data_IF_114581797445
#
_entry.id   IF_114581797445
#
_cell.length_a   1.000
_cell.length_b   1.000
_cell.length_c   1.000
_cell.angle_alpha   90.00
_cell.angle_beta   90.00
_cell.angle_gamma   90.00
#
_symmetry.space_group_name_H-M   'P 1'
#
loop_
_entity.id
_entity.type
_entity.pdbx_description
1 polymer ?
#
# COMPACT_ATOMS: atom_id res chain seq x y z
N UNK A 1 -33.58 21.96 19.08
CA UNK A 1 -32.71 21.18 17.78
C UNK A 1 -31.87 22.07 16.63
N UNK A 2 -32.96 23.59 16.79
CA UNK A 2 -31.99 25.08 15.70
C UNK A 2 -30.71 25.37 15.91
N UNK A 3 -30.41 25.30 17.14
CA UNK A 3 -29.10 25.89 17.82
C UNK A 3 -28.02 24.93 17.75
N UNK A 4 -27.46 24.19 17.59
CA UNK A 4 -26.62 22.95 16.95
C UNK A 4 -26.03 23.32 15.88
N UNK A 5 -27.13 23.30 14.95
CA UNK A 5 -26.59 23.72 13.57
C UNK A 5 -26.24 24.70 12.92
N UNK A 6 -26.57 25.91 14.08
CA UNK A 6 -26.07 27.54 13.64
C UNK A 6 -24.49 26.77 14.33
N UNK A 7 -24.28 27.02 15.23
CA UNK A 7 -23.56 26.95 16.29
C UNK A 7 -22.15 25.89 15.13
N UNK A 8 -22.51 25.08 14.71
CA UNK A 8 -21.46 24.33 13.92
C UNK A 8 -21.45 25.39 12.63
N UNK A 9 -21.97 25.55 11.98
CA UNK A 9 -21.92 26.98 11.00
C UNK A 9 -20.72 27.85 11.08
N UNK A 10 -21.22 28.60 12.64
CA UNK A 10 -20.17 30.06 12.91
C UNK A 10 -18.37 29.38 13.25
N UNK A 11 -18.31 28.06 13.82
CA UNK A 11 -16.92 27.46 14.03
C UNK A 11 -16.53 27.00 12.37
N UNK A 12 -17.42 26.53 11.79
CA UNK A 12 -17.13 26.20 10.52
C UNK A 12 -16.36 27.30 9.45
N UNK A 13 -17.28 28.20 9.44
CA UNK A 13 -16.63 29.73 8.78
C UNK A 13 -15.85 30.33 9.33
N UNK A 14 -15.62 30.33 11.13
CA UNK A 14 -14.52 30.90 11.46
C UNK A 14 -12.80 30.28 11.42
N UNK A 15 -13.37 28.80 11.51
CA UNK A 15 -11.64 28.53 10.05
C UNK A 15 -11.30 28.00 9.03
N UNK A 16 -12.34 29.02 8.29
CA UNK A 16 -12.24 29.02 6.82
C UNK A 16 -11.71 30.69 6.80
N UNK A 17 -11.99 31.50 7.74
CA UNK A 17 -11.73 32.94 7.79
C UNK A 17 -10.13 33.13 8.14
N UNK A 18 -9.91 32.27 9.18
CA UNK A 18 -8.30 31.91 9.95
C UNK A 18 -7.57 31.33 8.64
N UNK A 19 -8.21 30.50 8.14
CA UNK A 19 -7.54 29.99 7.20
C UNK A 19 -6.23 31.05 5.84
N UNK A 20 -7.56 32.11 5.74
CA UNK A 20 -6.72 33.10 4.58
C UNK A 20 -5.93 33.91 5.15
N UNK A 21 -5.55 33.85 6.26
CA UNK A 21 -4.62 34.91 6.91
C UNK A 21 -3.17 34.32 6.27
N UNK A 22 -2.92 34.15 4.86
CA UNK A 22 -1.53 34.43 4.36
C UNK A 22 -0.28 33.73 4.88
N UNK A 23 -0.21 32.87 5.25
CA UNK A 23 1.14 32.60 5.09
C UNK A 23 1.79 33.13 3.81
N UNK A 24 2.47 33.97 4.13
CA UNK A 24 3.71 33.86 2.93
C UNK A 24 4.41 32.60 3.10
N UNK A 25 4.25 31.62 2.15
CA UNK A 25 5.58 30.57 2.14
C UNK A 25 6.29 31.32 1.07
N UNK A 26 7.70 31.78 1.91
CA UNK A 26 8.72 32.16 1.23
C UNK A 26 9.30 30.95 0.04
N UNK A 27 9.75 30.94 -1.44
CA UNK A 27 10.70 30.35 -1.88
C UNK A 27 11.61 29.43 -1.71
N UNK A 28 12.10 29.94 -0.23
CA UNK A 28 13.19 29.16 0.10
C UNK A 28 12.60 28.38 0.99
N UNK A 29 11.47 28.59 1.78
CA UNK A 29 10.69 27.17 2.74
C UNK A 29 9.75 26.20 1.58
N UNK A 30 9.66 26.91 0.92
CA UNK A 30 9.06 25.72 -0.76
C UNK A 30 10.37 24.99 -1.27
N UNK A 31 11.08 25.33 -1.46
CA UNK A 31 12.46 24.57 -1.80
C UNK A 31 13.08 23.82 -1.02
N UNK A 32 13.05 24.13 0.68
CA UNK A 32 13.46 23.22 1.58
C UNK A 32 12.48 21.99 1.62
N UNK A 33 11.66 22.35 1.25
CA UNK A 33 10.34 21.17 1.57
C UNK A 33 10.28 20.31 0.34
N UNK A 34 10.33 20.97 -0.45
CA UNK A 34 10.33 19.74 -1.85
C UNK A 34 11.76 19.07 -2.13
N UNK A 35 12.96 19.92 -1.50
CA UNK A 35 13.74 19.14 -1.01
C UNK A 35 13.60 17.90 -0.44
N UNK A 36 13.33 17.98 0.86
CA UNK A 36 12.77 16.79 1.85
C UNK A 36 12.07 15.78 1.11
N UNK A 37 10.81 16.33 0.79
CA UNK A 37 9.60 15.26 -0.36
C UNK A 37 10.68 14.74 -0.95
N UNK A 38 11.49 15.09 -1.78
CA UNK A 38 12.29 14.33 -3.09
C UNK A 38 13.21 13.75 -2.73
N UNK A 39 13.86 13.69 -1.19
CA UNK A 39 15.05 12.52 -0.67
C UNK A 39 13.79 11.76 -0.18
N UNK A 40 12.71 11.72 0.58
CA UNK A 40 11.76 10.86 0.87
C UNK A 40 11.34 9.96 0.27
N UNK A 41 10.71 10.54 -1.23
CA UNK A 41 10.48 9.62 -2.19
C UNK A 41 11.65 9.31 -3.27
N UNK A 42 12.76 9.35 -3.23
CA UNK A 42 14.39 8.75 -3.39
C UNK A 42 14.48 7.44 -3.06
N UNK A 43 14.52 7.90 -1.13
CA UNK A 43 14.12 6.51 -0.71
C UNK A 43 13.42 5.32 -0.94
N UNK A 44 12.39 5.57 -0.61
CA UNK A 44 11.02 5.05 -1.20
C UNK A 44 10.97 4.06 -1.77
N UNK A 45 11.43 4.84 -3.73
CA UNK A 45 11.99 4.58 -4.70
C UNK A 45 12.72 3.38 -5.26
N UNK A 46 13.84 3.56 -4.82
CA UNK A 46 15.20 2.55 -3.99
C UNK A 46 15.01 1.53 -3.48
N UNK A 47 13.91 1.49 -2.26
CA UNK A 47 13.57 0.48 -1.43
C UNK A 47 12.88 -0.68 -2.63
N UNK A 48 11.57 0.04 -3.07
CA UNK A 48 10.52 -0.74 -4.37
C UNK A 48 11.39 -0.88 -5.35
N UNK A 49 12.62 -0.63 -5.96
CA UNK A 49 13.23 -1.28 -7.15
C UNK A 49 14.04 -2.42 -6.72
N UNK A 50 14.60 -2.23 -5.11
CA UNK A 50 15.43 -3.24 -4.89
C UNK A 50 14.52 -4.57 -4.46
N UNK A 51 13.65 -4.48 -3.98
CA UNK A 51 12.17 -5.44 -4.02
C UNK A 51 11.95 -6.32 -5.19
N UNK A 52 11.75 -5.25 -6.24
CA UNK A 52 11.36 -5.81 -6.96
C UNK A 52 12.14 -6.54 -7.82
N UNK A 53 13.31 -6.08 -7.73
CA UNK A 53 14.69 -6.49 -8.60
C UNK A 53 15.17 -8.32 -7.76
N UNK A 54 14.78 -8.22 -6.49
CA UNK A 54 14.75 -9.19 -5.99
C UNK A 54 13.79 -10.44 -6.90
N UNK A 55 12.57 -9.94 -6.49
CA UNK A 55 11.49 -10.76 -7.17
C UNK A 55 11.47 -11.13 -8.81
N UNK A 56 12.07 -10.38 -9.53
CA UNK A 56 12.52 -10.85 -10.86
C UNK A 56 13.96 -11.96 -10.93
N UNK A 57 14.83 -11.52 -10.09
CA UNK A 57 15.72 -12.82 -10.25
C UNK A 57 15.11 -14.27 -9.70
N UNK A 58 14.17 -14.17 -8.73
CA UNK A 58 13.69 -15.24 -8.34
C UNK A 58 12.57 -15.79 -9.02
N UNK A 59 11.96 -14.69 -10.20
CA UNK A 59 11.13 -15.38 -11.18
C UNK A 59 12.15 -16.13 -12.40
N UNK A 60 13.68 -15.15 -12.58
CA UNK A 60 14.40 -16.13 -13.65
C UNK A 60 14.70 -17.28 -13.19
N UNK A 61 14.95 -17.91 -11.81
CA UNK A 61 15.65 -18.86 -11.18
C UNK A 61 14.29 -19.74 -11.61
N UNK A 62 13.12 -19.75 -11.50
CA UNK A 62 11.66 -20.45 -11.51
C UNK A 62 11.56 -20.48 -12.64
N UNK A 63 12.11 -19.86 -14.07
CA UNK A 63 12.33 -19.76 -15.35
C UNK A 63 13.06 -20.98 -16.05
N UNK A 64 14.32 -21.04 -15.41
CA UNK A 64 15.19 -22.04 -15.59
C UNK A 64 14.62 -23.71 -15.29
N UNK A 65 13.94 -23.78 -14.23
CA UNK A 65 13.28 -25.02 -14.25
C UNK A 65 12.50 -25.43 -15.43
N UNK A 66 11.42 -24.69 -15.96
CA UNK A 66 10.69 -25.25 -17.24
C UNK A 66 9.55 -23.78 -17.53
N UNK A 67 9.56 -24.28 -19.08
CA UNK A 67 8.90 -23.19 -19.60
C UNK A 67 7.52 -23.48 -18.93
N UNK A 68 6.87 -24.55 -19.06
CA UNK A 68 5.78 -24.38 -17.80
C UNK A 68 5.72 -23.78 -16.68
N UNK A 69 6.74 -24.02 -15.79
CA UNK A 69 6.33 -23.47 -14.37
C UNK A 69 6.81 -21.56 -14.93
N UNK A 70 7.34 -21.21 -15.81
CA UNK A 70 7.26 -19.71 -15.79
C UNK A 70 5.69 -19.37 -16.65
N UNK A 71 5.36 -20.00 -17.13
CA UNK A 71 4.12 -20.04 -18.08
C UNK A 71 2.78 -19.31 -16.55
N UNK A 72 2.81 -20.95 -16.04
CA UNK A 72 2.04 -20.90 -14.74
C UNK A 72 2.59 -19.88 -13.75
N UNK A 73 3.25 -19.22 -13.44
CA UNK A 73 3.62 -17.89 -12.88
C UNK A 73 3.10 -16.67 -13.22
N UNK A 74 3.49 -16.66 -14.28
CA UNK A 74 2.96 -15.64 -15.14
C UNK A 74 1.38 -15.20 -15.06
N UNK A 75 0.45 -16.24 -15.07
CA UNK A 75 -0.58 -16.31 -15.42
C UNK A 75 -1.09 -16.36 -13.90
N UNK A 76 -0.78 -16.70 -13.08
CA UNK A 76 -0.97 -16.90 -11.57
C UNK A 76 -0.80 -15.28 -11.04
N UNK A 77 0.22 -14.78 -11.37
CA UNK A 77 0.86 -13.53 -11.26
C UNK A 77 -0.22 -12.07 -11.90
N UNK A 78 -0.59 -12.35 -13.42
CA UNK A 78 -1.67 -11.80 -13.98
C UNK A 78 -2.76 -11.97 -13.49
N UNK A 79 -3.33 -13.07 -12.88
CA UNK A 79 -4.88 -13.09 -11.90
C UNK A 79 -4.58 -12.61 -10.74
N UNK A 80 -3.79 -12.45 -9.87
CA UNK A 80 -3.43 -11.71 -8.91
C UNK A 80 -3.42 -10.41 -8.71
N UNK A 81 -2.82 -9.88 -9.53
CA UNK A 81 -2.90 -8.73 -10.03
C UNK A 81 -4.37 -8.25 -10.34
N UNK A 82 -5.30 -8.96 -11.11
CA UNK A 82 -6.27 -8.52 -11.34
C UNK A 82 -7.53 -8.79 -10.17
N UNK A 83 -7.11 -9.85 -9.60
CA UNK A 83 -7.94 -10.19 -8.47
C UNK A 83 -7.78 -9.34 -6.79
N UNK A 84 -6.51 -9.25 -6.76
CA UNK A 84 -6.17 -8.75 -5.03
C UNK A 84 -5.66 -7.49 -5.07
N UNK A 85 -4.34 -7.28 -5.54
CA UNK A 85 -3.39 -6.40 -5.66
C UNK A 85 -4.03 -4.85 -6.05
N UNK A 86 -4.51 -4.99 -6.79
CA UNK A 86 -5.37 -3.89 -7.98
C UNK A 86 -5.96 -3.12 -6.40
N UNK A 87 -6.88 -4.16 -5.70
CA UNK A 87 -8.09 -3.96 -4.41
C UNK A 87 -6.63 -3.65 -3.38
N UNK A 88 -5.81 -4.34 -2.99
CA UNK A 88 -4.93 -3.50 -2.09
C UNK A 88 -4.82 -2.08 -2.20
N UNK A 89 -3.97 -2.20 -3.57
CA UNK A 89 -3.03 -0.44 -3.93
C UNK A 89 -4.53 -0.02 -3.84
N UNK A 90 -5.77 -0.20 -3.97
CA UNK A 90 -6.77 0.91 -4.26
C UNK A 90 -7.34 1.06 -2.69
N UNK A 91 -7.36 0.47 -1.79
CA UNK A 91 -7.15 0.29 -0.22
C UNK A 91 -6.39 1.21 0.62
N UNK A 92 -4.86 1.18 -0.09
CA UNK A 92 -3.75 1.52 0.54
C UNK A 92 -3.76 3.07 0.28
N UNK A 93 -4.63 3.68 -1.53
CA UNK A 93 -4.42 5.02 -1.77
C UNK A 93 -5.61 5.57 -1.05
N UNK A 94 -6.35 4.90 -1.03
CA UNK A 94 -7.78 5.61 0.14
C UNK A 94 -7.38 5.73 1.79
N UNK A 95 -6.51 5.02 2.08
CA UNK A 95 -6.06 4.82 3.84
C UNK A 95 -4.69 6.35 3.50
N UNK A 96 -3.84 6.45 2.43
CA UNK A 96 -3.00 7.44 2.30
C UNK A 96 -3.74 9.05 2.33
N UNK A 97 -5.07 8.98 1.73
CA UNK A 97 -5.89 10.02 1.78
C UNK A 97 -6.56 10.17 3.12
N UNK A 98 -7.28 9.32 3.60
CA UNK A 98 -7.39 9.23 5.19
C UNK A 98 -6.36 9.68 5.98
N UNK A 99 -5.38 9.27 6.28
CA UNK A 99 -3.92 9.43 7.00
C UNK A 99 -3.92 11.09 6.99
N UNK A 100 -3.60 11.55 5.50
CA UNK A 100 -3.31 12.98 5.15
C UNK A 100 -3.90 14.30 5.34
N UNK A 101 -5.63 13.82 5.32
CA UNK A 101 -6.94 14.32 6.31
C UNK A 101 -6.66 15.05 7.69
N UNK A 102 -6.50 13.61 8.12
CA UNK A 102 -6.42 13.38 9.87
C UNK A 102 -5.16 13.85 10.50
N UNK A 103 -3.97 13.74 9.87
CA UNK A 103 -2.70 14.83 9.64
C UNK A 103 -2.55 16.00 9.64
N UNK A 104 -3.37 16.55 8.88
CA UNK A 104 -3.49 18.09 8.24
C UNK A 104 -4.18 19.03 9.54
N UNK A 105 -5.19 17.91 10.10
CA UNK A 105 -6.35 18.42 11.03
C UNK A 105 -5.42 18.68 12.58
N UNK A 106 -4.43 17.78 12.57
CA UNK A 106 -3.75 17.68 13.73
C UNK A 106 -4.38 17.15 14.67
N UNK A 107 -5.22 16.02 14.34
CA UNK A 107 -5.78 14.77 15.28
C UNK A 107 -4.87 13.66 14.97
N UNK A 108 -3.60 13.83 15.67
CA UNK A 108 -2.26 13.04 15.70
C UNK A 108 -2.91 11.57 16.92
N UNK A 109 -4.06 11.50 17.94
CA UNK A 109 -4.32 10.59 18.45
C UNK A 109 -5.19 9.80 17.72
N UNK A 110 -6.20 10.20 17.18
CA UNK A 110 -7.32 9.76 16.22
C UNK A 110 -6.55 9.14 14.66
N UNK A 111 -5.50 9.82 14.48
CA UNK A 111 -4.57 8.87 13.32
C UNK A 111 -4.36 7.35 13.25
N UNK A 112 -3.86 7.25 14.84
CA UNK A 112 -3.33 6.51 14.94
C UNK A 112 -4.48 4.78 14.77
N UNK A 113 -5.27 5.56 15.84
CA UNK A 113 -6.29 4.56 15.94
C UNK A 113 -7.43 4.03 14.60
N UNK A 114 -7.68 5.32 13.39
CA UNK A 114 -8.12 5.01 12.19
C UNK A 114 -7.08 3.79 11.34
N UNK A 115 -5.63 4.27 11.34
CA UNK A 115 -5.14 3.46 10.67
C UNK A 115 -4.51 1.85 10.71
N UNK A 116 -4.99 1.71 12.46
CA UNK A 116 -4.96 0.59 12.93
C UNK A 116 -6.44 -0.32 12.61
N UNK A 117 -7.33 0.57 12.67
CA UNK A 117 -8.71 -0.14 12.30
C UNK A 117 -8.60 -0.60 10.66
N UNK A 118 -8.59 0.28 10.01
CA UNK A 118 -7.80 0.40 8.93
C UNK A 118 -7.11 -0.84 8.06
N UNK A 119 -5.92 -1.23 9.14
CA UNK A 119 -4.81 -2.65 8.73
C UNK A 119 -5.90 -3.97 9.14
N UNK A 120 -6.41 -3.69 10.71
CA UNK A 120 -7.63 -5.02 10.57
C UNK A 120 -8.72 -5.22 9.19
N UNK A 121 -9.28 -3.79 8.75
CA UNK A 121 -10.39 -4.23 7.53
C UNK A 121 -9.52 -4.78 6.03
N UNK A 122 -7.89 -4.37 5.65
CA UNK A 122 -7.18 -4.75 4.97
C UNK A 122 -6.70 -6.11 5.01
N UNK A 123 -6.70 -6.64 6.47
CA UNK A 123 -6.20 -7.86 6.62
C UNK A 123 -7.74 -9.09 6.56
N UNK A 124 -8.60 -8.78 6.96
CA UNK A 124 -9.96 -8.93 6.74
C UNK A 124 -9.96 -9.27 4.89
N UNK A 125 -9.53 -8.14 4.17
CA UNK A 125 -10.20 -8.34 2.67
C UNK A 125 -8.84 -9.12 2.25
N UNK A 126 -7.63 -9.27 2.87
CA UNK A 126 -7.00 -10.25 2.27
C UNK A 126 -7.16 -11.90 2.83
N UNK A 127 -8.06 -12.37 3.36
CA UNK A 127 -8.48 -14.10 3.94
C UNK A 127 -9.48 -14.17 2.73
N UNK A 128 -10.88 -13.74 2.38
CA UNK A 128 -11.40 -14.13 0.93
C UNK A 128 -10.64 -14.01 -0.12
N UNK A 129 -9.50 -13.12 -0.55
CA UNK A 129 -8.44 -13.15 -1.48
C UNK A 129 -7.68 -14.18 -1.56
N UNK A 130 -7.09 -14.58 -0.09
CA UNK A 130 -6.24 -16.11 -0.14
C UNK A 130 -7.24 -17.41 -0.51
N UNK A 131 -8.35 -17.46 -0.27
CA UNK A 131 -9.51 -18.45 -0.46
C UNK A 131 -9.43 -18.40 -1.72
N UNK A 132 -9.40 -17.18 -2.80
CA UNK A 132 -10.03 -17.35 -4.00
C UNK A 132 -8.62 -17.89 -4.91
N UNK A 133 -7.23 -17.33 -4.20
CA UNK A 133 -6.03 -17.59 -4.72
C UNK A 133 -5.60 -19.24 -4.40
N UNK A 134 -6.24 -20.07 -3.47
CA UNK A 134 -6.25 -21.39 -2.81
C UNK A 134 -6.71 -21.58 -3.95
N UNK A 135 -8.13 -21.56 -4.62
CA UNK A 135 -8.70 -22.14 -5.85
C UNK A 135 -8.45 -21.58 -7.26
N UNK A 136 -7.44 -20.75 -7.22
CA UNK A 136 -6.94 -20.37 -8.39
C UNK A 136 -6.80 -21.46 -9.97
N UNK A 137 -6.48 -22.45 -8.99
CA UNK A 137 -5.99 -23.75 -10.45
C UNK A 137 -7.39 -24.04 -11.05
N UNK A 138 -8.67 -24.16 -10.49
CA UNK A 138 -9.78 -24.94 -10.94
C UNK A 138 -10.58 -23.90 -11.48
N UNK A 139 -10.34 -22.29 -11.21
CA UNK A 139 -10.73 -21.46 -11.35
C UNK A 139 -9.89 -20.93 -13.03
N UNK A 140 -8.94 -21.22 -13.18
CA UNK A 140 -8.12 -21.05 -14.43
C UNK A 140 -8.42 -22.34 -15.52
N UNK A 141 -8.64 -23.49 -14.72
CA UNK A 141 -9.30 -24.43 -15.93
C UNK A 141 -10.86 -24.24 -16.19
N UNK A 142 -11.68 -23.33 -15.44
CA UNK A 142 -13.21 -23.26 -15.99
C UNK A 142 -13.05 -21.45 -16.94
N UNK A 143 -12.21 -21.08 -17.08
CA UNK A 143 -11.54 -19.97 -17.49
C UNK A 143 -11.47 -20.75 -19.02
N UNK A 144 -11.14 -21.89 -19.36
CA UNK A 144 -10.46 -22.84 -20.43
C UNK A 144 -8.99 -22.74 -20.58
N UNK A 145 -8.04 -22.38 -19.59
CA UNK A 145 -6.90 -22.19 -19.62
C UNK A 145 -6.57 -23.99 -19.69
N UNK A 146 -5.47 -24.57 -20.39
CA UNK A 146 -4.57 -25.48 -20.34
C UNK A 146 -4.38 -26.38 -18.62
N UNK A 147 -4.60 -27.49 -18.14
CA UNK A 147 -5.21 -28.07 -17.51
C UNK A 147 -3.60 -27.66 -16.49
N UNK A 148 -2.48 -28.13 -17.60
CA UNK A 148 -1.03 -28.46 -16.91
C UNK A 148 -0.46 -26.65 -16.45
N UNK A 149 -0.99 -25.81 -17.28
CA UNK A 149 -0.49 -24.45 -16.72
C UNK A 149 -1.47 -24.04 -15.70
N UNK A 150 -2.70 -24.09 -15.61
CA UNK A 150 -3.42 -24.09 -14.71
C UNK A 150 -3.07 -24.85 -13.22
N UNK A 151 -2.30 -25.81 -13.15
CA UNK A 151 -2.11 -26.34 -11.97
C UNK A 151 -0.96 -26.09 -11.82
N UNK A 152 0.37 -25.49 -12.57
CA UNK A 152 1.53 -24.78 -11.79
C UNK A 152 1.08 -23.78 -11.31
N UNK A 153 -0.31 -22.74 -12.03
CA UNK A 153 -0.53 -21.31 -11.66
C UNK A 153 -0.95 -21.63 -10.29
N UNK A 154 -2.06 -22.54 -9.94
CA UNK A 154 -3.31 -22.82 -8.68
C UNK A 154 -1.60 -22.99 -7.55
N UNK A 155 -0.37 -24.18 -8.14
CA UNK A 155 0.71 -24.35 -7.15
C UNK A 155 1.37 -22.74 -6.83
N UNK A 156 1.29 -22.06 -7.68
CA UNK A 156 2.01 -20.87 -7.47
C UNK A 156 1.60 -19.37 -6.59
N UNK A 157 -0.02 -19.97 -7.05
CA UNK A 157 -0.68 -19.35 -6.23
C UNK A 157 -1.02 -19.17 -4.74
N UNK A 158 -0.41 -20.56 -4.80
CA UNK A 158 -0.65 -21.20 -3.00
C UNK A 158 0.78 -20.99 -2.16
N UNK A 159 2.02 -20.33 -2.95
CA UNK A 159 3.00 -20.04 -2.17
C UNK A 159 3.23 -18.55 -2.39
N UNK A 160 2.19 -17.70 -2.97
CA UNK A 160 2.12 -16.37 -2.87
C UNK A 160 1.08 -15.92 -1.49
N UNK A 161 0.33 -17.07 -0.78
CA UNK A 161 -0.94 -16.81 -0.08
C UNK A 161 -0.49 -15.82 1.36
N UNK A 162 0.88 -16.54 1.92
CA UNK A 162 1.50 -15.82 2.71
C UNK A 162 2.05 -14.63 2.40
N UNK A 163 2.75 -14.39 1.26
CA UNK A 163 2.72 -13.24 0.91
C UNK A 163 2.16 -12.01 0.56
N UNK A 164 0.49 -12.62 0.63
CA UNK A 164 -0.45 -11.11 0.68
C UNK A 164 -0.79 -10.61 2.14
N UNK A 165 -0.40 -11.58 3.06
CA UNK A 165 -0.64 -10.94 4.55
C UNK A 165 0.30 -10.10 4.51
N UNK A 166 1.74 -10.53 4.80
CA UNK A 166 3.19 -10.02 4.53
C UNK A 166 2.53 -8.57 4.37
N UNK A 167 2.67 -8.79 2.96
CA UNK A 167 2.62 -7.34 2.05
C UNK A 167 1.33 -6.47 2.80
N UNK A 168 0.32 -6.99 3.16
CA UNK A 168 -1.33 -5.74 3.79
C UNK A 168 -0.28 -4.98 5.30
N UNK A 169 -0.09 -6.20 5.79
CA UNK A 169 0.76 -5.69 7.36
C UNK A 169 2.29 -4.84 6.75
N UNK A 170 2.77 -4.76 5.78
CA UNK A 170 4.06 -4.35 5.62
C UNK A 170 3.41 -3.12 4.82
N UNK A 171 2.19 -2.69 4.16
CA UNK A 171 2.04 -1.47 3.38
C UNK A 171 1.50 -0.40 4.12
N UNK A 172 0.68 -1.16 5.28
CA UNK A 172 0.29 -0.13 6.27
C UNK A 172 1.08 0.18 7.39
N UNK A 173 2.46 -0.40 7.55
CA UNK A 173 3.21 0.07 8.45
C UNK A 173 3.43 1.07 7.71
N UNK A 174 4.04 1.00 6.28
CA UNK A 174 4.96 1.83 5.30
C UNK A 174 3.83 3.44 5.29
N UNK A 175 2.60 3.23 5.15
CA UNK A 175 1.93 4.05 5.02
C UNK A 175 1.55 4.98 6.11
N UNK A 176 1.74 4.28 7.41
CA UNK A 176 1.35 4.91 8.66
C UNK A 176 2.73 5.65 8.93
N UNK A 177 4.56 4.96 8.97
CA UNK A 177 5.32 5.40 9.03
C UNK A 177 5.40 7.17 7.91
N UNK A 178 5.41 6.85 6.73
CA UNK A 178 5.30 7.93 5.72
C UNK A 178 4.48 9.06 6.04
N UNK A 179 3.24 9.04 7.01
CA UNK A 179 2.18 9.79 7.37
C UNK A 179 2.67 10.64 8.62
N UNK A 180 3.45 10.26 9.32
CA UNK A 180 3.91 10.96 10.42
C UNK A 180 5.11 11.75 10.34
N UNK A 181 5.39 11.72 8.98
CA UNK A 181 6.51 12.77 8.78
C UNK A 181 7.54 12.94 9.51
N UNK A 182 8.13 11.47 10.13
CA UNK A 182 8.99 10.58 11.61
C UNK A 182 9.83 10.15 10.79
N UNK A 183 10.83 10.44 10.05
CA UNK A 183 11.64 9.86 9.06
C UNK A 183 12.46 8.87 9.87
N UNK A 184 13.29 9.50 10.81
CA UNK A 184 13.90 9.06 11.58
C UNK A 184 14.25 7.19 12.04
N UNK A 185 12.90 6.79 11.89
CA UNK A 185 12.74 5.06 12.43
C UNK A 185 13.12 4.58 11.10
N UNK A 186 12.54 5.23 9.84
CA UNK A 186 12.30 5.02 8.57
C UNK A 186 13.95 4.62 8.14
N UNK A 187 14.48 5.74 8.44
CA UNK A 187 16.16 6.16 7.71
C UNK A 187 17.01 5.49 8.78
N UNK A 188 16.49 4.97 9.71
CA UNK A 188 17.52 3.96 10.67
C UNK A 188 17.56 2.44 10.08
N UNK A 189 16.22 2.15 9.87
CA UNK A 189 16.01 1.13 9.23
C UNK A 189 16.73 0.48 7.89
N UNK A 190 16.48 1.64 7.09
CA UNK A 190 17.00 0.92 6.08
C UNK A 190 18.86 1.30 6.02
N UNK A 191 19.03 2.43 6.75
CA UNK A 191 20.14 2.36 6.84
C UNK A 191 21.28 1.21 7.47
N UNK A 192 20.41 0.79 8.67
CA UNK A 192 20.68 -0.66 9.07
C UNK A 192 20.50 -1.79 7.84
N UNK A 193 20.18 -1.32 7.09
CA UNK A 193 19.68 -3.05 5.64
C UNK A 193 21.11 -2.87 4.53
N UNK A 194 21.46 -1.40 4.40
CA UNK A 194 22.31 -1.36 3.20
C UNK A 194 23.37 -1.78 4.19
N UNK A 195 23.78 -2.01 5.38
CA UNK A 195 25.52 -1.69 6.42
C UNK A 195 25.60 -3.03 6.21
#
# INVERSE_FOLDING_TARGET
MVNCKNQFTYVFDDDVAQSRKGSKFTKDDIVAEVKKQLFLAGTLVLVQVLLFSLQVISLMFVGHLGELALSGASMATSFATGTGFSLLIGMGSALETFCGQSYGAKEYHLLGIHVQRAMIVLLLVSIPLATIWANAGHILVLLRQDPEISAEAGRYARFMIPGIFAFAILQCHLRFLQTQSKILPVLVSTGITTL
#
